data_IF_159468837037
#
_entry.id   IF_159468837037
#
_cell.length_a   1.000
_cell.length_b   1.000
_cell.length_c   1.000
_cell.angle_alpha   90.00
_cell.angle_beta   90.00
_cell.angle_gamma   90.00
#
_symmetry.space_group_name_H-M   'P 1'
#
loop_
_entity.id
_entity.type
_entity.pdbx_description
1 polymer ?
#
# COMPACT_ATOMS: atom_id res chain seq x y z
N UNK A 1 25.81 0.38 53.61
CA UNK A 1 25.94 -0.08 52.30
C UNK A 1 25.10 -1.02 51.63
N UNK A 2 25.04 -2.16 51.91
CA UNK A 2 23.68 -2.98 52.08
C UNK A 2 22.39 -2.90 51.76
N UNK A 3 21.61 -1.84 52.64
CA UNK A 3 20.53 -1.84 52.48
C UNK A 3 20.30 -0.83 51.96
N UNK A 4 21.00 0.10 51.59
CA UNK A 4 20.74 1.32 49.77
C UNK A 4 20.98 0.59 48.44
N UNK A 5 21.72 -0.66 48.34
CA UNK A 5 22.07 -1.61 47.20
C UNK A 5 20.59 -2.28 47.47
N UNK A 6 20.16 -2.64 48.17
CA UNK A 6 18.81 -3.22 47.82
C UNK A 6 17.85 -2.68 47.87
N UNK A 7 17.35 -1.23 48.49
CA UNK A 7 16.61 -0.34 48.20
C UNK A 7 16.34 0.05 46.67
N UNK A 8 17.76 0.39 45.96
CA UNK A 8 18.03 0.46 44.75
C UNK A 8 17.72 -0.35 43.74
N UNK A 9 17.70 -1.28 43.97
CA UNK A 9 17.62 -2.82 43.43
C UNK A 9 15.78 -2.96 43.19
N UNK A 10 15.44 -2.50 44.50
CA UNK A 10 13.87 -2.54 44.66
C UNK A 10 13.12 -1.73 43.78
N UNK A 11 13.64 -0.41 44.00
CA UNK A 11 13.03 0.47 42.67
C UNK A 11 13.24 0.42 41.31
N UNK A 12 14.63 -0.05 40.88
CA UNK A 12 14.88 -0.75 39.59
C UNK A 12 14.07 -1.82 38.82
N UNK A 13 13.42 -2.90 39.66
CA UNK A 13 12.56 -3.69 39.30
C UNK A 13 11.11 -3.25 39.03
N UNK A 14 10.62 -1.95 40.21
CA UNK A 14 9.28 -1.73 40.10
C UNK A 14 9.76 -0.70 38.69
N UNK A 15 10.42 -0.12 38.15
CA UNK A 15 10.22 0.33 37.04
C UNK A 15 10.57 0.12 35.67
N UNK A 16 10.80 -1.62 35.49
CA UNK A 16 10.48 -2.90 34.70
C UNK A 16 9.32 -3.45 34.63
N UNK A 17 8.37 -2.79 35.41
CA UNK A 17 7.14 -3.39 35.39
C UNK A 17 5.72 -3.03 34.53
N UNK A 18 5.97 -1.73 34.02
CA UNK A 18 5.39 -0.87 33.27
C UNK A 18 4.89 -1.59 32.25
N UNK A 19 4.04 -2.27 31.56
CA UNK A 19 4.02 -2.64 30.44
C UNK A 19 3.99 -1.88 29.30
N UNK A 20 4.75 -1.81 28.55
CA UNK A 20 4.99 -0.70 27.27
C UNK A 20 3.94 -1.23 26.17
N UNK A 21 3.08 -0.88 26.58
CA UNK A 21 1.71 -1.01 25.60
C UNK A 21 1.97 0.34 24.07
N UNK A 22 3.17 -0.39 22.83
CA UNK A 22 3.15 0.08 22.08
C UNK A 22 1.85 -0.50 21.72
N UNK A 23 0.76 0.18 21.76
CA UNK A 23 -0.55 -0.20 21.23
C UNK A 23 -0.14 0.10 19.82
N UNK A 24 -0.26 -0.96 18.90
CA UNK A 24 -0.32 -0.90 17.41
C UNK A 24 -1.67 0.02 16.96
N UNK A 25 -0.99 1.55 16.54
CA UNK A 25 -2.00 2.21 16.17
C UNK A 25 -3.48 1.91 15.25
N UNK A 26 -4.79 1.30 16.68
CA UNK A 26 -5.67 0.98 15.67
C UNK A 26 -6.17 1.28 14.77
N UNK A 27 -5.91 0.84 13.29
CA UNK A 27 -6.31 1.27 11.94
C UNK A 27 -7.83 1.71 12.44
N UNK A 28 -8.08 2.78 11.92
CA UNK A 28 -9.44 3.80 11.99
C UNK A 28 -10.33 2.68 11.07
N UNK A 29 -11.23 2.46 11.67
CA UNK A 29 -12.32 1.84 10.25
C UNK A 29 -12.65 2.12 9.20
N UNK A 30 -12.13 1.91 8.15
CA UNK A 30 -12.46 2.51 6.93
C UNK A 30 -13.97 2.58 6.70
N UNK A 31 -14.39 4.00 6.37
CA UNK A 31 -15.85 3.91 6.30
C UNK A 31 -16.15 3.39 4.87
N UNK A 32 -17.46 2.94 5.23
CA UNK A 32 -18.06 2.33 3.67
C UNK A 32 -17.86 2.90 2.72
N UNK A 33 -18.10 4.37 2.47
CA UNK A 33 -18.16 5.31 1.66
C UNK A 33 -16.70 5.19 1.32
N UNK A 34 -15.69 5.01 1.79
CA UNK A 34 -14.29 4.96 1.48
C UNK A 34 -14.10 4.06 -0.04
N UNK A 35 -14.72 2.54 1.40
CA UNK A 35 -14.54 0.80 0.49
C UNK A 35 -14.96 1.30 -0.72
N UNK A 36 -16.31 1.94 -0.55
CA UNK A 36 -16.81 1.59 -2.01
C UNK A 36 -16.70 2.84 -3.11
N UNK A 37 -15.80 3.52 -2.70
CA UNK A 37 -15.14 4.70 -3.62
C UNK A 37 -14.07 3.68 -4.03
N UNK A 38 -13.18 3.12 -3.48
CA UNK A 38 -12.14 2.62 -4.43
C UNK A 38 -12.78 1.55 -5.11
N UNK A 39 -13.47 0.10 -4.32
CA UNK A 39 -14.28 -0.25 -5.81
C UNK A 39 -14.93 -0.04 -6.22
N UNK A 40 -15.25 1.19 -6.59
CA UNK A 40 -15.73 1.40 -7.98
C UNK A 40 -14.41 2.36 -8.98
N UNK A 41 -13.72 2.62 -8.44
CA UNK A 41 -12.70 3.01 -9.11
C UNK A 41 -11.69 1.66 -9.76
N UNK A 42 -11.62 1.25 -8.51
CA UNK A 42 -11.13 -0.32 -9.02
C UNK A 42 -11.92 -1.42 -10.17
N UNK A 43 -13.34 -1.08 -10.39
CA UNK A 43 -13.65 -1.58 -11.16
C UNK A 43 -13.82 -0.80 -12.76
N UNK A 44 -13.57 0.35 -13.13
CA UNK A 44 -13.17 1.19 -14.06
C UNK A 44 -11.94 0.97 -14.20
N UNK A 45 -11.20 0.99 -13.28
CA UNK A 45 -9.47 0.54 -13.74
C UNK A 45 -9.38 -0.57 -14.61
N UNK A 46 -9.84 -2.04 -13.70
CA UNK A 46 -10.07 -3.14 -14.13
C UNK A 46 -10.76 -3.40 -15.54
N UNK A 47 -12.25 -2.78 -15.56
CA UNK A 47 -12.86 -2.97 -17.16
C UNK A 47 -12.15 -1.83 -18.22
N UNK A 48 -11.41 -0.84 -18.08
CA UNK A 48 -10.61 -0.53 -19.00
C UNK A 48 -9.45 -1.35 -19.39
N UNK A 49 -8.76 -2.04 -18.48
CA UNK A 49 -7.63 -2.74 -18.31
C UNK A 49 -7.78 -3.95 -19.61
N UNK A 50 -9.48 -4.72 -18.90
CA UNK A 50 -9.51 -5.25 -19.75
C UNK A 50 -10.43 -5.68 -21.29
N UNK A 51 -10.49 -4.52 -21.89
CA UNK A 51 -11.43 -3.77 -22.65
C UNK A 51 -10.28 -3.01 -23.46
N UNK A 52 -8.91 -3.06 -23.20
CA UNK A 52 -7.40 -2.70 -23.93
C UNK A 52 -7.95 -1.17 -23.92
N UNK A 53 -8.51 -0.55 -22.86
CA UNK A 53 -9.07 0.75 -23.50
C UNK A 53 -8.23 1.80 -22.76
N UNK A 54 -7.12 1.97 -23.50
CA UNK A 54 -5.73 2.88 -23.10
C UNK A 54 -6.46 4.12 -22.65
N UNK A 55 -7.04 5.47 -23.26
CA UNK A 55 -8.09 6.13 -22.99
C UNK A 55 -8.14 6.43 -21.53
N UNK A 56 -9.17 5.40 -21.05
CA UNK A 56 -9.85 5.54 -19.90
C UNK A 56 -8.58 4.78 -18.78
N UNK A 57 -7.68 4.09 -19.05
CA UNK A 57 -7.06 3.46 -17.95
C UNK A 57 -5.65 4.19 -17.83
N UNK A 58 -5.58 5.00 -18.84
CA UNK A 58 -4.16 5.66 -18.61
C UNK A 58 -4.69 6.84 -17.85
N UNK A 59 -6.12 7.71 -18.04
CA UNK A 59 -6.65 8.75 -17.07
C UNK A 59 -7.00 8.62 -15.42
N UNK A 60 -6.80 7.10 -14.98
CA UNK A 60 -7.17 6.90 -13.49
C UNK A 60 -5.27 6.95 -12.72
N UNK A 61 -4.65 7.26 -13.85
CA UNK A 61 -3.34 7.75 -13.01
C UNK A 61 -2.75 8.93 -12.94
N UNK A 62 -2.17 9.71 -12.33
CA UNK A 62 -1.61 11.21 -12.20
C UNK A 62 -0.13 10.62 -12.68
N UNK A 63 0.04 11.97 -13.02
CA UNK A 63 1.77 11.82 -13.65
C UNK A 63 2.77 11.74 -12.77
N UNK A 64 2.79 12.18 -11.52
CA UNK A 64 3.26 12.30 -9.97
C UNK A 64 3.66 10.68 -9.55
N UNK A 65 3.06 9.48 -10.16
CA UNK A 65 2.81 8.55 -9.23
C UNK A 65 3.87 7.95 -9.82
N UNK A 66 4.68 7.42 -8.72
CA UNK A 66 5.71 6.50 -8.73
C UNK A 66 6.06 5.23 -9.21
N UNK A 67 6.32 4.31 -10.13
CA UNK A 67 5.80 3.06 -10.13
C UNK A 67 7.18 2.20 -10.17
N UNK A 68 6.65 1.24 -9.05
CA UNK A 68 8.10 0.11 -8.65
C UNK A 68 8.03 -1.39 -9.67
N UNK A 69 8.87 -2.04 -10.05
CA UNK A 69 9.12 -3.10 -10.11
C UNK A 69 9.81 -3.86 -9.63
N UNK A 70 9.45 -5.45 -9.76
CA UNK A 70 10.73 -6.39 -8.43
C UNK A 70 12.31 -6.34 -9.33
N UNK A 71 11.99 -6.33 -10.54
CA UNK A 71 13.51 -6.26 -11.36
C UNK A 71 14.04 -5.05 -12.53
N UNK A 72 13.09 -4.37 -12.23
CA UNK A 72 12.98 -2.62 -12.90
C UNK A 72 13.13 -1.72 -11.96
N UNK A 73 13.20 -1.59 -10.72
CA UNK A 73 13.32 -0.43 -10.14
C UNK A 73 12.10 0.60 -10.04
N UNK A 74 12.57 1.75 -10.02
CA UNK A 74 11.66 2.94 -10.50
C UNK A 74 11.29 3.48 -11.81
N UNK A 75 10.07 2.83 -12.44
CA UNK A 75 10.14 3.12 -13.98
C UNK A 75 9.27 4.58 -14.29
N UNK A 76 9.61 5.52 -14.93
CA UNK A 76 8.98 6.84 -15.41
C UNK A 76 7.86 6.48 -15.98
N UNK A 77 6.68 7.16 -15.43
CA UNK A 77 5.46 7.38 -16.77
C UNK A 77 5.01 7.31 -17.65
N UNK A 78 5.90 7.79 -18.42
CA UNK A 78 6.22 7.37 -19.64
C UNK A 78 6.00 6.36 -20.33
N UNK A 79 7.35 5.16 -19.62
CA UNK A 79 7.53 4.21 -19.71
C UNK A 79 6.66 3.12 -19.69
N UNK A 80 6.18 3.15 -18.22
CA UNK A 80 5.40 2.31 -17.80
C UNK A 80 3.78 2.65 -19.17
N UNK A 81 3.45 3.53 -19.95
CA UNK A 81 2.72 3.21 -20.29
C UNK A 81 2.61 3.11 -21.68
N UNK A 82 4.10 3.23 -22.15
CA UNK A 82 4.64 2.61 -23.25
C UNK A 82 4.73 1.06 -23.12
N UNK A 83 4.97 0.15 -22.21
CA UNK A 83 4.68 -1.04 -21.36
C UNK A 83 3.79 -1.23 -21.20
N UNK A 84 2.63 -0.66 -20.88
CA UNK A 84 1.25 -1.60 -21.24
C UNK A 84 0.24 -1.27 -22.51
N UNK A 85 0.89 -0.30 -23.49
CA UNK A 85 0.44 -0.31 -25.03
C UNK A 85 1.01 -1.37 -25.60
N UNK A 86 2.45 -1.73 -25.03
CA UNK A 86 2.93 -3.07 -25.46
C UNK A 86 2.21 -4.48 -25.48
N UNK A 87 1.37 -4.27 -24.24
CA UNK A 87 1.06 -5.73 -23.47
C UNK A 87 -0.81 -5.57 -24.25
N UNK A 88 -0.92 -4.47 -24.45
CA UNK A 88 -2.59 -4.56 -25.02
C UNK A 88 -2.34 -5.25 -26.28
N UNK A 89 -1.26 -4.75 -27.04
CA UNK A 89 -1.09 -5.48 -28.73
C UNK A 89 -0.57 -6.96 -28.59
N UNK A 90 -0.26 -7.25 -27.57
CA UNK A 90 -0.11 -8.87 -27.28
C UNK A 90 -1.37 -10.39 -27.59
N UNK A 91 -1.06 -11.19 -28.44
CA UNK A 91 -2.31 -11.73 -28.78
C UNK A 91 -2.84 -12.87 -27.57
N UNK A 92 -1.47 -12.94 -25.70
CA UNK A 92 -1.95 -13.50 -24.85
C UNK A 92 -3.00 -12.42 -24.31
N UNK A 93 -4.00 -12.11 -24.14
CA UNK A 93 -4.98 -11.58 -23.31
C UNK A 93 -5.07 -11.43 -21.81
N UNK A 94 -4.48 -10.86 -21.32
CA UNK A 94 -4.31 -10.65 -19.98
C UNK A 94 -5.86 -10.14 -19.16
N UNK A 95 -6.04 -10.50 -18.33
CA UNK A 95 -7.77 -10.27 -17.67
C UNK A 95 -7.24 -9.78 -15.96
N UNK A 96 -7.87 -9.22 -15.26
CA UNK A 96 -8.27 -8.89 -14.04
C UNK A 96 -9.37 -8.71 -13.49
N UNK A 97 -9.91 -9.36 -12.52
CA UNK A 97 -11.25 -8.90 -11.58
C UNK A 97 -10.90 -8.91 -9.88
N UNK A 98 -11.97 -8.24 -9.49
CA UNK A 98 -12.16 -8.30 -8.20
C UNK A 98 -12.04 -9.08 -7.02
#
# INVERSE_FOLDING_TARGET
MKSKVIFNTLILISLMTGTLSAQEKKVARTSLELYKEIEQADSILFQAFNKQDMLTFKAMFTEDLEWFQDNGGLIPYKKVFENFGNTFKNENKLSREL
#
